data_IF_363740195307
#
_entry.id   IF_363740195307
#
_cell.length_a   1.000
_cell.length_b   1.000
_cell.length_c   1.000
_cell.angle_alpha   90.00
_cell.angle_beta   90.00
_cell.angle_gamma   90.00
#
_symmetry.space_group_name_H-M   'P 1'
#
loop_
_entity.id
_entity.type
_entity.pdbx_description
1 polymer ?
#
# COMPACT_ATOMS: atom_id res chain seq x y z
N UNK A 1 4.67 -13.66 -15.73
CA UNK A 1 6.09 -12.78 -16.22
C UNK A 1 7.19 -13.09 -15.40
N UNK A 2 7.74 -14.36 -15.54
CA UNK A 2 9.18 -14.95 -15.40
C UNK A 2 9.53 -14.59 -16.31
N UNK A 3 10.85 -13.79 -16.04
CA UNK A 3 12.16 -13.74 -16.47
C UNK A 3 12.76 -12.53 -16.66
N UNK A 4 11.91 -11.09 -16.06
CA UNK A 4 12.73 -9.62 -15.77
C UNK A 4 12.95 -9.47 -14.40
N UNK A 5 14.19 -9.18 -14.08
CA UNK A 5 14.89 -9.56 -12.65
C UNK A 5 15.08 -8.19 -12.70
N UNK A 6 15.35 -6.81 -12.68
CA UNK A 6 15.81 -5.44 -12.79
C UNK A 6 14.70 -4.50 -13.11
N UNK A 7 14.85 -3.70 -12.31
CA UNK A 7 14.02 -2.84 -12.39
C UNK A 7 13.63 -2.16 -13.98
N UNK A 8 14.85 -1.86 -14.76
CA UNK A 8 15.28 -1.46 -15.91
C UNK A 8 14.57 -2.25 -17.16
N UNK A 9 14.97 -3.49 -17.37
CA UNK A 9 14.27 -4.58 -17.49
C UNK A 9 12.59 -4.70 -17.56
N UNK A 10 11.80 -4.49 -16.61
CA UNK A 10 10.50 -4.13 -16.43
C UNK A 10 9.95 -2.60 -16.53
N UNK A 11 10.97 -1.44 -16.53
CA UNK A 11 10.33 -0.47 -17.15
C UNK A 11 10.52 -0.29 -18.93
N UNK A 12 11.80 -0.63 -19.60
CA UNK A 12 11.76 -1.38 -20.78
C UNK A 12 11.07 -1.87 -21.19
N UNK A 13 10.35 -3.05 -20.47
CA UNK A 13 8.83 -3.85 -21.33
C UNK A 13 7.86 -2.99 -21.07
N UNK A 14 7.24 -2.58 -20.48
CA UNK A 14 6.26 -1.96 -19.66
C UNK A 14 5.88 -0.53 -20.58
N UNK A 15 7.00 0.37 -20.48
CA UNK A 15 6.68 1.40 -21.47
C UNK A 15 6.44 1.38 -22.84
N UNK A 16 7.08 0.64 -23.69
CA UNK A 16 6.12 0.68 -24.96
C UNK A 16 4.80 -0.42 -24.90
N UNK A 17 4.36 -0.82 -24.26
CA UNK A 17 3.28 -0.93 -23.38
C UNK A 17 2.25 0.05 -23.42
N UNK A 18 2.33 1.09 -22.63
CA UNK A 18 1.49 2.28 -22.36
C UNK A 18 1.50 3.28 -23.43
N UNK A 19 3.21 3.44 -24.31
CA UNK A 19 2.41 4.19 -25.18
C UNK A 19 2.22 3.40 -26.39
N UNK A 20 2.05 2.45 -26.64
CA UNK A 20 0.80 1.67 -27.12
C UNK A 20 -0.64 1.81 -27.18
N UNK A 21 -0.93 1.57 -25.59
CA UNK A 21 -2.53 1.84 -24.99
C UNK A 21 -3.09 3.07 -25.27
N UNK A 22 -1.85 4.08 -25.41
CA UNK A 22 -2.22 5.66 -25.36
C UNK A 22 -2.44 6.03 -26.71
N UNK A 23 -1.49 5.62 -27.85
CA UNK A 23 -2.13 5.70 -28.87
C UNK A 23 -3.37 4.89 -30.01
N UNK A 24 -3.33 3.93 -28.80
CA UNK A 24 -4.76 2.64 -29.59
C UNK A 24 -6.37 3.46 -29.38
N UNK A 25 -6.19 4.42 -28.46
CA UNK A 25 -7.33 5.15 -27.91
C UNK A 25 -6.92 6.63 -28.24
N UNK A 26 -6.71 6.88 -28.94
CA UNK A 26 -6.52 8.08 -29.98
C UNK A 26 -5.73 9.70 -29.37
N UNK A 27 -4.97 9.26 -27.89
CA UNK A 27 -3.97 9.85 -27.46
C UNK A 27 -3.01 10.71 -27.73
N UNK A 28 -2.88 11.85 -28.34
CA UNK A 28 -1.61 12.51 -28.45
C UNK A 28 -0.51 12.24 -27.62
N UNK A 29 0.56 12.08 -27.24
CA UNK A 29 1.65 12.48 -26.49
C UNK A 29 2.14 13.80 -26.45
N UNK A 30 1.72 14.67 -27.63
CA UNK A 30 2.04 16.03 -27.42
C UNK A 30 0.94 16.57 -26.59
N UNK A 31 -0.20 16.27 -26.39
CA UNK A 31 -1.47 16.76 -25.62
C UNK A 31 -1.43 16.50 -24.26
N UNK A 32 -0.34 16.25 -23.59
CA UNK A 32 -0.34 15.92 -22.04
C UNK A 32 0.84 16.95 -21.73
N UNK A 33 0.48 17.59 -20.73
CA UNK A 33 1.04 18.57 -20.13
C UNK A 33 2.40 18.34 -19.02
N UNK A 34 2.25 16.76 -18.17
CA UNK A 34 3.31 16.40 -17.38
C UNK A 34 2.62 15.06 -17.35
N UNK A 35 3.49 14.34 -16.77
CA UNK A 35 3.60 12.55 -16.50
C UNK A 35 4.03 12.52 -15.20
N UNK A 36 2.71 11.81 -14.58
CA UNK A 36 2.60 11.50 -13.50
C UNK A 36 2.59 10.24 -12.95
N UNK A 37 3.88 9.53 -12.26
CA UNK A 37 3.67 8.12 -11.36
C UNK A 37 3.15 8.56 -10.40
N UNK A 38 2.99 7.18 -9.89
CA UNK A 38 2.47 6.53 -8.25
C UNK A 38 3.35 6.89 -7.43
N UNK A 39 4.55 6.99 -7.92
CA UNK A 39 6.15 7.24 -6.82
C UNK A 39 6.43 5.51 -6.75
N UNK A 40 7.52 5.54 -5.50
CA UNK A 40 7.69 4.38 -5.37
C UNK A 40 8.65 4.46 -3.72
N UNK A 41 9.42 3.33 -3.39
CA UNK A 41 10.04 3.39 -2.30
C UNK A 41 11.59 4.24 -2.47
N UNK A 42 11.17 5.78 -1.75
CA UNK A 42 11.97 6.44 -1.91
C UNK A 42 12.39 6.98 -0.42
N UNK A 43 13.78 7.68 -0.27
CA UNK A 43 13.67 8.21 0.98
C UNK A 43 12.66 9.06 1.82
N UNK A 44 12.14 8.41 2.68
CA UNK A 44 10.84 8.99 3.56
C UNK A 44 10.94 10.47 3.25
N UNK A 45 9.82 11.30 2.78
CA UNK A 45 9.41 12.34 2.47
C UNK A 45 7.62 12.74 2.99
N UNK A 46 7.50 14.15 3.11
CA UNK A 46 6.27 14.44 3.76
C UNK A 46 5.46 13.90 2.67
N UNK A 47 3.61 13.80 2.62
CA UNK A 47 2.96 13.90 1.57
C UNK A 47 3.43 15.58 0.81
N UNK A 48 2.77 14.91 -0.39
CA UNK A 48 3.13 15.99 -1.39
C UNK A 48 3.60 15.34 -2.58
N UNK A 49 3.40 16.24 -3.95
CA UNK A 49 4.00 16.41 -5.44
C UNK A 49 5.00 16.71 -5.41
N UNK A 50 6.30 15.61 -5.80
CA UNK A 50 7.54 15.96 -5.70
C UNK A 50 7.89 15.56 -7.84
N UNK A 51 8.98 16.98 -8.41
CA UNK A 51 9.08 16.32 -9.46
C UNK A 51 10.17 15.28 -9.30
N UNK A 52 10.29 14.59 -10.05
CA UNK A 52 11.67 13.31 -10.11
C UNK A 52 12.26 13.80 -10.78
N UNK A 53 13.67 13.32 -9.90
CA UNK A 53 14.75 13.99 -10.20
C UNK A 53 15.98 12.56 -10.33
N UNK A 54 17.20 13.21 -10.54
CA UNK A 54 18.09 11.97 -10.15
C UNK A 54 18.51 11.25 -8.99
N UNK A 55 18.27 12.35 -7.94
CA UNK A 55 18.52 11.23 -6.90
C UNK A 55 17.15 10.46 -6.58
N UNK A 56 15.98 10.92 -6.98
CA UNK A 56 15.09 9.79 -6.93
C UNK A 56 15.22 8.45 -7.65
N UNK A 57 15.24 8.81 -9.09
CA UNK A 57 15.85 7.63 -10.13
C UNK A 57 16.62 6.52 -9.60
N UNK A 58 17.55 7.36 -9.24
CA UNK A 58 18.48 6.21 -8.64
C UNK A 58 18.44 5.66 -7.42
N UNK A 59 17.90 6.15 -6.41
CA UNK A 59 17.29 5.47 -5.41
C UNK A 59 15.87 3.91 -5.78
N UNK A 60 15.03 4.35 -6.94
CA UNK A 60 14.17 3.80 -7.32
C UNK A 60 15.14 2.50 -8.28
N UNK A 61 16.12 3.17 -8.89
CA UNK A 61 16.66 1.56 -9.91
C UNK A 61 17.13 0.74 -8.51
N UNK A 62 18.17 1.51 -7.90
CA UNK A 62 19.16 0.90 -7.11
C UNK A 62 18.24 0.08 -6.05
N UNK A 63 16.77 -0.04 -5.91
CA UNK A 63 15.99 -0.06 -4.48
C UNK A 63 16.38 0.16 -3.42
N UNK A 64 16.87 1.37 -3.13
CA UNK A 64 17.73 1.81 -1.87
C UNK A 64 17.24 1.77 -0.74
N UNK A 65 15.72 1.52 -0.78
CA UNK A 65 14.73 1.62 0.14
C UNK A 65 13.66 0.52 0.32
N UNK A 66 13.79 -0.44 -0.41
CA UNK A 66 13.44 -1.89 -1.08
C UNK A 66 12.84 -1.80 -2.40
N UNK A 67 12.77 -2.91 -2.41
CA UNK A 67 12.02 -3.86 -4.44
C UNK A 67 10.90 -4.16 -3.85
N UNK A 68 10.13 -3.02 -4.68
CA UNK A 68 8.21 -3.33 -4.93
C UNK A 68 8.82 -2.69 -6.16
N UNK A 69 7.51 -3.61 -7.16
CA UNK A 69 7.13 -2.73 -7.96
C UNK A 69 6.55 -1.60 -8.03
N UNK A 70 6.18 -0.68 -7.60
CA UNK A 70 5.94 0.23 -7.52
C UNK A 70 7.16 1.62 -8.15
N UNK A 71 8.01 0.89 -7.65
CA UNK A 71 9.66 2.00 -8.03
C UNK A 71 9.21 2.13 -9.21
N UNK A 72 8.71 1.50 -9.98
CA UNK A 72 8.78 1.85 -11.38
C UNK A 72 7.58 2.86 -11.65
N UNK A 73 6.85 2.93 -10.88
CA UNK A 73 6.10 4.29 -11.51
C UNK A 73 6.87 5.56 -11.53
N UNK A 74 7.57 6.19 -10.91
CA UNK A 74 8.52 7.41 -10.73
C UNK A 74 9.57 6.91 -11.89
N UNK A 75 10.06 5.44 -12.86
CA UNK A 75 11.15 5.50 -13.44
C UNK A 75 10.25 5.62 -14.28
N UNK A 76 9.07 4.92 -14.91
CA UNK A 76 8.59 5.51 -16.54
C UNK A 76 7.86 6.29 -16.30
N UNK A 77 7.40 7.25 -15.32
CA UNK A 77 6.95 9.13 -15.51
C UNK A 77 7.67 9.92 -15.66
N UNK A 78 9.41 9.59 -15.42
CA UNK A 78 10.61 10.01 -16.13
C UNK A 78 10.99 9.71 -17.45
N UNK A 79 10.68 8.38 -17.46
CA UNK A 79 11.58 7.75 -19.01
C UNK A 79 10.60 8.87 -20.05
N UNK A 80 9.15 8.37 -19.91
CA UNK A 80 8.15 8.89 -21.32
C UNK A 80 7.88 10.36 -20.95
N UNK A 81 8.30 10.95 -19.70
CA UNK A 81 8.42 12.73 -19.63
C UNK A 81 9.31 13.23 -20.52
N UNK A 82 10.56 12.42 -20.33
CA UNK A 82 11.72 12.53 -21.07
C UNK A 82 11.68 12.77 -22.46
N UNK A 83 11.07 11.20 -23.30
CA UNK A 83 10.58 11.47 -24.66
C UNK A 83 9.66 12.14 -25.28
N UNK A 84 8.96 12.66 -24.39
CA UNK A 84 7.87 13.47 -24.75
C UNK A 84 7.83 15.22 -24.44
N UNK A 85 8.88 15.49 -23.59
CA UNK A 85 9.79 16.41 -23.42
C UNK A 85 8.97 17.68 -22.31
N UNK A 86 8.42 16.71 -21.60
CA UNK A 86 7.25 16.86 -20.27
C UNK A 86 7.82 16.60 -18.83
N UNK A 87 7.51 17.57 -17.81
CA UNK A 87 7.89 17.18 -17.03
C UNK A 87 7.73 15.65 -15.84
N UNK A 88 8.39 15.25 -14.98
CA UNK A 88 7.54 14.04 -14.92
C UNK A 88 7.71 14.41 -12.96
N UNK A 89 6.29 13.86 -12.42
CA UNK A 89 5.98 13.68 -11.08
C UNK A 89 5.73 12.58 -10.37
N UNK A 90 5.77 12.12 -9.03
CA UNK A 90 5.57 11.54 -7.93
C UNK A 90 4.22 11.85 -7.16
N UNK A 91 2.96 11.51 -6.70
CA UNK A 91 2.76 11.87 -5.69
C UNK A 91 1.74 10.93 -4.85
N UNK A 92 2.28 11.19 -3.29
CA UNK A 92 2.32 10.71 -2.00
C UNK A 92 2.63 8.95 -2.08
N UNK A 93 3.89 8.89 -2.38
CA UNK A 93 4.31 7.81 -2.65
C UNK A 93 4.00 6.65 -1.18
N UNK A 94 4.65 5.69 -1.31
CA UNK A 94 3.99 4.65 -0.41
C UNK A 94 4.75 4.63 1.25
N UNK A 95 6.00 5.73 1.39
CA UNK A 95 6.81 6.23 2.02
C UNK A 95 6.79 7.11 2.66
N UNK A 96 5.33 8.23 2.50
CA UNK A 96 5.28 9.33 2.91
C UNK A 96 5.49 9.01 4.48
N UNK A 97 5.95 10.23 5.32
CA UNK A 97 6.54 10.16 6.40
C UNK A 97 5.67 11.33 7.64
N UNK A 98 4.81 11.25 7.91
CA UNK A 98 3.93 12.27 8.48
C UNK A 98 3.70 11.74 10.19
N UNK A 99 4.03 11.05 10.57
CA UNK A 99 4.08 10.15 11.58
C UNK A 99 4.34 10.62 12.92
N UNK A 100 3.89 10.89 14.11
CA UNK A 100 4.78 11.46 14.86
C UNK A 100 5.90 10.62 15.94
N UNK A 101 6.81 11.53 16.10
CA UNK A 101 8.07 10.42 17.14
C UNK A 101 7.45 9.27 17.55
N UNK A 102 6.39 9.51 18.63
CA UNK A 102 5.59 8.43 19.35
C UNK A 102 5.18 7.43 18.75
N UNK A 103 4.91 7.46 17.45
CA UNK A 103 4.09 6.45 16.47
C UNK A 103 5.20 5.90 16.39
N UNK A 104 6.52 6.22 15.64
CA UNK A 104 7.95 5.63 15.49
C UNK A 104 8.13 4.39 16.66
N UNK A 105 7.99 4.99 17.56
CA UNK A 105 8.41 3.56 18.70
C UNK A 105 7.86 2.26 18.37
N UNK A 106 8.66 1.36 18.43
CA UNK A 106 8.58 0.08 18.82
C UNK A 106 8.92 -0.52 20.20
N UNK A 107 8.76 -1.92 20.36
CA UNK A 107 9.71 -2.11 22.11
C UNK A 107 11.02 -2.36 21.40
N UNK A 108 11.64 -2.03 20.72
CA UNK A 108 13.13 -1.92 20.96
C UNK A 108 13.44 -0.89 19.62
N UNK A 109 14.70 -0.09 19.96
CA UNK A 109 14.82 0.83 18.92
C UNK A 109 15.90 0.68 17.90
N UNK A 110 16.27 -0.63 17.63
CA UNK A 110 16.97 -1.13 16.52
C UNK A 110 15.87 -1.77 15.22
N UNK A 111 14.43 -1.64 16.18
CA UNK A 111 13.45 -2.10 14.81
C UNK A 111 12.43 -1.18 15.31
N UNK A 112 12.27 0.50 14.47
CA UNK A 112 11.41 1.73 14.54
C UNK A 112 10.22 0.80 13.43
N UNK A 113 9.03 1.33 13.96
CA UNK A 113 7.95 1.76 12.93
C UNK A 113 8.30 2.19 11.92
N UNK A 114 7.83 1.85 11.01
CA UNK A 114 8.04 2.48 9.28
C UNK A 114 6.94 2.96 8.47
N UNK A 115 6.74 4.14 8.18
CA UNK A 115 5.78 4.73 7.40
C UNK A 115 5.48 3.88 5.86
N UNK A 116 4.86 2.87 5.98
CA UNK A 116 5.10 2.44 4.65
C UNK A 116 3.36 1.66 4.20
N UNK A 117 2.78 2.73 3.63
CA UNK A 117 1.50 2.13 3.37
C UNK A 117 0.72 2.83 1.98
N UNK A 118 -0.80 2.70 2.03
CA UNK A 118 -1.21 3.64 0.82
C UNK A 118 -1.54 4.91 0.18
N UNK A 119 -0.33 5.42 0.85
CA UNK A 119 -0.75 6.88 0.92
C UNK A 119 -1.62 7.70 0.29
N UNK A 120 -0.76 7.54 -1.19
CA UNK A 120 -2.21 8.42 -2.58
C UNK A 120 -3.58 7.79 -2.33
N UNK A 121 -3.72 6.66 -2.27
CA UNK A 121 -5.28 6.47 -2.19
C UNK A 121 -5.68 6.61 -0.59
N UNK A 122 -5.01 6.57 0.15
CA UNK A 122 -5.58 7.44 1.40
C UNK A 122 -5.64 8.73 1.76
N UNK A 123 -4.95 9.21 1.21
CA UNK A 123 -5.21 10.73 0.82
C UNK A 123 -6.19 11.20 0.08
N UNK A 124 -6.05 10.73 -1.21
CA UNK A 124 -7.13 11.12 -1.87
C UNK A 124 -8.96 10.83 -1.71
N UNK A 125 -9.05 9.78 -1.42
CA UNK A 125 -10.40 9.88 -0.77
C UNK A 125 -10.39 10.61 0.72
N UNK A 126 -9.45 10.78 1.41
CA UNK A 126 -9.42 11.65 2.63
C UNK A 126 -10.36 13.25 1.95
N UNK A 127 -9.12 13.50 1.22
CA UNK A 127 -9.76 15.11 0.21
C UNK A 127 -11.28 15.20 -0.27
N UNK A 128 -11.24 13.60 -0.95
CA UNK A 128 -12.58 13.79 -1.79
C UNK A 128 -13.71 13.82 -0.50
N UNK A 129 -13.40 13.24 0.11
CA UNK A 129 -14.77 13.66 1.70
C UNK A 129 -14.44 14.50 1.97
N UNK A 130 -13.42 15.24 2.05
CA UNK A 130 -13.77 16.45 2.56
C UNK A 130 -14.63 17.68 1.59
N UNK A 131 -14.07 17.32 0.41
CA UNK A 131 -14.77 18.26 -0.58
C UNK A 131 -16.61 17.74 -0.56
N UNK A 132 -16.61 16.29 -0.48
CA UNK A 132 -18.16 15.91 -0.11
C UNK A 132 -19.04 16.45 0.57
N UNK A 133 -18.44 16.86 1.93
CA UNK A 133 -19.18 17.67 2.91
C UNK A 133 -18.45 19.00 3.52
N UNK A 134 -17.77 19.70 2.39
CA UNK A 134 -18.17 21.36 1.55
C UNK A 134 -16.95 21.57 3.11
N UNK A 135 -15.75 20.74 3.72
CA UNK A 135 -15.03 21.26 4.78
C UNK A 135 -13.27 20.97 4.11
N UNK A 136 -12.18 21.60 4.47
CA UNK A 136 -11.15 21.77 4.05
C UNK A 136 -10.39 20.22 4.99
N UNK A 137 -9.54 19.32 4.32
CA UNK A 137 -9.05 18.33 4.41
C UNK A 137 -8.41 18.55 5.86
N UNK A 138 -7.87 19.36 6.03
CA UNK A 138 -6.81 20.18 7.13
C UNK A 138 -7.54 20.54 8.39
N UNK A 139 -9.13 20.85 8.13
CA UNK A 139 -9.87 20.45 9.37
C UNK A 139 -10.66 19.63 10.26
N UNK A 140 -10.68 18.50 9.51
CA UNK A 140 -10.91 16.96 9.92
C UNK A 140 -9.96 16.25 10.16
N UNK A 141 -10.74 14.96 10.91
CA UNK A 141 -9.67 13.73 11.81
C UNK A 141 -10.24 13.04 11.13
N UNK A 142 -9.56 12.16 10.80
CA UNK A 142 -10.46 10.81 9.59
C UNK A 142 -9.53 9.50 9.87
N UNK A 143 -10.16 8.16 10.49
CA UNK A 143 -9.78 7.07 10.33
C UNK A 143 -9.81 6.41 8.35
N UNK A 144 -8.60 6.27 8.07
CA UNK A 144 -8.92 5.87 6.54
C UNK A 144 -8.44 4.23 6.27
N UNK A 145 -9.28 3.38 6.27
CA UNK A 145 -8.76 2.01 6.00
C UNK A 145 -8.80 1.30 4.35
N UNK A 146 -7.55 1.63 3.85
CA UNK A 146 -7.20 0.61 2.62
C UNK A 146 -7.41 -0.80 2.96
N UNK A 147 -8.39 -1.50 2.49
CA UNK A 147 -8.46 -3.23 2.48
C UNK A 147 -8.37 -3.30 0.76
N UNK A 148 -7.03 -3.84 0.58
CA UNK A 148 -6.31 -4.53 -1.03
C UNK A 148 -5.67 -5.69 -0.45
N UNK A 149 -4.68 -6.38 -1.63
CA UNK A 149 -4.04 -6.97 -1.08
C UNK A 149 -3.10 -7.06 -0.11
N UNK A 150 -2.75 -5.54 0.31
CA UNK A 150 -2.44 -5.11 1.68
C UNK A 150 -3.32 -4.73 2.66
N UNK A 151 -3.31 -4.25 4.12
CA UNK A 151 -4.54 -3.48 4.39
C UNK A 151 -3.59 -2.40 5.19
N UNK A 152 -4.06 -1.23 5.00
CA UNK A 152 -3.44 0.07 5.59
C UNK A 152 -4.62 0.52 6.77
N UNK A 153 -4.24 1.30 7.60
CA UNK A 153 -5.42 1.74 8.31
C UNK A 153 -4.88 3.02 9.03
N UNK A 154 -4.73 4.24 8.68
CA UNK A 154 -4.07 5.51 8.97
C UNK A 154 -5.26 6.68 9.63
N UNK A 155 -4.54 7.10 10.78
CA UNK A 155 -5.02 8.18 11.87
C UNK A 155 -4.65 9.38 10.95
N UNK A 156 -5.55 9.94 10.61
CA UNK A 156 -5.54 11.56 9.14
C UNK A 156 -6.26 12.72 10.26
N UNK A 157 -5.14 13.12 11.14
CA UNK A 157 -5.21 14.48 12.01
C UNK A 157 -4.96 15.57 11.11
N UNK A 158 -5.97 16.06 10.64
CA UNK A 158 -5.84 18.06 10.45
C UNK A 158 -4.53 17.92 9.15
N UNK A 159 -5.28 16.54 7.95
CA UNK A 159 -4.73 16.57 6.94
C UNK A 159 -3.05 16.13 6.92
N UNK A 160 -2.79 15.63 7.77
CA UNK A 160 -1.63 14.58 7.78
C UNK A 160 -2.12 13.27 8.56
N UNK A 161 -1.26 12.36 7.97
CA UNK A 161 -1.31 10.98 8.47
C UNK A 161 -0.50 10.86 9.85
N UNK A 162 -0.83 10.96 11.10
CA UNK A 162 -0.21 11.04 12.32
C UNK A 162 0.48 9.53 13.00
N UNK A 163 0.13 8.52 12.22
CA UNK A 163 0.00 7.15 12.65
C UNK A 163 -0.61 5.85 11.55
N UNK A 164 -0.05 4.94 11.29
CA UNK A 164 -0.70 4.37 10.37
C UNK A 164 0.11 2.61 10.76
N UNK A 165 -0.17 1.57 10.53
CA UNK A 165 -0.07 0.52 10.73
C UNK A 165 1.06 0.08 9.04
N UNK A 166 2.28 -1.10 9.42
CA UNK A 166 3.12 -1.05 7.96
C UNK A 166 2.25 -1.94 7.16
N UNK A 167 2.65 -1.63 6.03
CA UNK A 167 1.50 -2.42 5.03
C UNK A 167 2.09 -3.73 4.49
N UNK A 168 3.73 -3.15 4.49
CA UNK A 168 4.87 -4.66 3.89
C UNK A 168 5.23 -5.52 5.20
N UNK A 169 5.68 -4.93 6.34
CA UNK A 169 6.14 -5.61 7.46
C UNK A 169 5.52 -6.47 8.67
N UNK A 170 4.45 -6.52 8.30
CA UNK A 170 4.18 -7.83 9.24
C UNK A 170 3.55 -6.68 10.64
N UNK A 171 3.09 -5.54 10.21
CA UNK A 171 2.31 -4.55 11.03
C UNK A 171 0.51 -4.74 10.72
N UNK A 172 -0.19 -4.82 11.74
CA UNK A 172 -1.37 -4.80 11.98
C UNK A 172 -2.09 -5.61 11.47
N UNK A 173 -3.19 -5.79 10.58
CA UNK A 173 -4.59 -6.63 10.46
C UNK A 173 -4.20 -7.60 9.10
N UNK A 174 -4.20 -8.85 9.40
CA UNK A 174 -3.84 -9.88 8.32
C UNK A 174 -4.43 -9.33 6.82
N UNK A 175 -4.15 -9.75 5.75
CA UNK A 175 -4.57 -9.47 4.43
C UNK A 175 -5.17 -10.85 3.74
N UNK A 176 -5.36 -10.73 2.47
CA UNK A 176 -5.79 -11.32 1.10
C UNK A 176 -4.49 -12.78 1.52
N UNK A 177 -3.38 -11.92 1.40
CA UNK A 177 -1.95 -13.00 1.00
C UNK A 177 -0.70 -12.65 2.37
N UNK A 178 -1.00 -11.18 2.84
CA UNK A 178 0.00 -11.35 3.95
C UNK A 178 -0.62 -11.60 5.69
N UNK A 179 0.56 -11.78 6.60
CA UNK A 179 0.07 -12.40 7.60
C UNK A 179 -0.66 -11.40 8.74
N UNK A 180 -0.34 -9.68 8.37
CA UNK A 180 0.21 -9.18 9.75
C UNK A 180 0.67 -9.09 10.60
N UNK A 181 0.64 -8.76 11.56
CA UNK A 181 1.31 -9.14 12.91
C UNK A 181 1.41 -10.23 13.35
N UNK A 182 2.12 -11.01 13.68
CA UNK A 182 2.52 -12.37 14.00
C UNK A 182 3.12 -12.53 15.11
N UNK A 183 2.53 -13.41 16.37
CA UNK A 183 4.07 -13.75 17.58
C UNK A 183 5.28 -13.49 16.85
N UNK A 184 6.22 -12.91 17.47
CA UNK A 184 7.70 -12.84 17.14
C UNK A 184 8.56 -14.16 17.22
N UNK A 185 8.58 -14.87 18.76
CA UNK A 185 8.83 -15.84 19.19
C UNK A 185 8.47 -16.63 18.07
N UNK A 186 7.75 -17.35 17.86
CA UNK A 186 7.32 -18.44 16.86
C UNK A 186 7.30 -18.35 14.93
N UNK A 187 7.67 -16.71 14.54
CA UNK A 187 8.58 -16.34 13.46
C UNK A 187 9.88 -16.63 13.67
N UNK A 188 10.44 -16.20 14.35
CA UNK A 188 12.01 -16.54 15.15
C UNK A 188 12.48 -17.81 15.08
N UNK A 189 11.78 -18.28 15.60
CA UNK A 189 11.75 -20.21 15.39
C UNK A 189 11.34 -20.68 13.85
N UNK A 190 10.24 -20.42 13.65
CA UNK A 190 9.95 -20.91 12.37
C UNK A 190 11.10 -20.70 11.30
N UNK A 191 11.61 -19.30 11.32
CA UNK A 191 12.89 -18.94 10.22
C UNK A 191 13.96 -19.59 10.63
N UNK A 192 14.76 -20.00 11.45
CA UNK A 192 15.46 -20.65 12.08
C UNK A 192 15.56 -22.05 12.16
N UNK A 193 14.51 -22.77 12.02
CA UNK A 193 13.92 -24.14 11.61
C UNK A 193 13.84 -24.09 10.22
N UNK A 194 14.25 -23.64 9.24
CA UNK A 194 14.04 -22.73 7.61
C UNK A 194 12.65 -23.80 7.43
N UNK A 195 11.36 -23.13 8.43
CA UNK A 195 10.18 -24.01 7.63
C UNK A 195 9.98 -23.80 6.36
N UNK A 196 9.87 -22.27 5.93
CA UNK A 196 9.44 -21.88 4.92
C UNK A 196 10.43 -21.18 4.13
N UNK A 197 11.65 -21.69 4.14
CA UNK A 197 12.79 -21.02 2.83
C UNK A 197 14.10 -21.47 3.55
N UNK A 198 15.07 -21.67 3.10
CA UNK A 198 16.81 -21.94 3.35
C UNK A 198 17.08 -20.31 3.30
N UNK A 199 16.91 -19.38 2.71
CA UNK A 199 17.34 -18.20 2.88
C UNK A 199 16.24 -17.31 3.28
N UNK A 200 16.94 -16.01 3.48
CA UNK A 200 16.20 -14.89 3.81
C UNK A 200 14.50 -14.76 2.35
N UNK A 201 15.32 -14.73 1.47
CA UNK A 201 14.19 -14.29 0.13
C UNK A 201 13.42 -15.27 -0.05
N UNK A 202 13.33 -16.95 0.47
CA UNK A 202 12.74 -17.50 0.20
C UNK A 202 11.20 -17.52 1.38
N UNK A 203 11.57 -17.27 2.68
CA UNK A 203 10.96 -16.80 3.97
C UNK A 203 10.37 -15.56 3.53
N UNK A 204 10.93 -14.28 3.42
CA UNK A 204 10.18 -13.43 2.78
C UNK A 204 9.28 -13.63 1.54
N UNK A 205 9.42 -14.20 0.59
CA UNK A 205 8.48 -14.35 -0.25
C UNK A 205 7.20 -15.32 0.52
N UNK A 206 7.77 -16.43 1.56
CA UNK A 206 6.39 -17.05 1.86
C UNK A 206 5.58 -16.21 2.90
N UNK A 207 6.37 -15.35 3.39
CA UNK A 207 5.52 -14.10 4.41
C UNK A 207 4.33 -13.19 3.67
N UNK A 208 4.98 -12.78 2.20
CA UNK A 208 4.38 -11.50 1.68
C UNK A 208 3.74 -12.45 0.73
N UNK A 209 3.17 -13.99 0.22
CA UNK A 209 2.12 -13.88 -0.33
C UNK A 209 1.72 -15.70 -0.22
N UNK A 210 1.99 -15.81 0.77
CA UNK A 210 1.43 -17.25 1.62
C UNK A 210 0.88 -17.48 2.70
N UNK A 211 0.39 -15.91 3.33
CA UNK A 211 -0.04 -15.86 4.67
C UNK A 211 -1.22 -15.09 4.27
N UNK A 212 -2.14 -14.62 5.57
CA UNK A 212 -3.53 -14.36 5.27
C UNK A 212 -4.50 -15.37 5.29
N UNK A 213 -5.62 -14.68 4.04
CA UNK A 213 -6.25 -15.59 3.46
C UNK A 213 -6.32 -17.32 3.07
N UNK A 214 -5.39 -16.55 2.04
CA UNK A 214 -4.42 -17.99 1.58
C UNK A 214 -4.20 -18.68 2.42
N UNK A 215 -3.39 -18.56 3.19
CA UNK A 215 -3.34 -19.65 4.32
C UNK A 215 -4.18 -20.30 4.64
N UNK A 216 -5.32 -20.32 5.12
CA UNK A 216 -6.68 -20.66 5.81
C UNK A 216 -7.44 -21.12 4.42
N UNK A 217 -7.68 -20.51 3.40
CA UNK A 217 -8.79 -20.84 2.17
C UNK A 217 -7.76 -21.37 0.62
N UNK A 218 -6.71 -20.80 1.17
CA UNK A 218 -6.25 -21.84 -0.51
C UNK A 218 -5.81 -20.69 -1.53
N UNK A 219 -7.11 -19.54 -1.46
CA UNK A 219 -6.93 -18.30 -2.43
C UNK A 219 -7.31 -17.17 -1.99
N UNK A 220 -5.95 -16.38 -2.69
CA UNK A 220 -6.35 -14.87 -2.48
C UNK A 220 -7.86 -13.91 -2.81
N UNK A 221 -8.41 -14.24 -3.97
CA UNK A 221 -9.51 -14.13 -5.02
C UNK A 221 -10.71 -13.68 -3.75
N UNK A 222 -10.94 -12.84 -3.37
CA UNK A 222 -12.19 -12.24 -2.44
C UNK A 222 -13.63 -12.65 -3.05
N UNK A 223 -13.21 -12.50 -4.38
CA UNK A 223 -14.84 -13.06 -4.64
C UNK A 223 -15.09 -14.45 -4.49
N UNK A 224 -14.19 -15.46 -4.72
CA UNK A 224 -13.98 -17.00 -4.16
C UNK A 224 -14.59 -17.11 -2.81
N UNK A 225 -13.70 -16.64 -1.92
CA UNK A 225 -13.97 -16.13 -0.42
C UNK A 225 -15.40 -16.41 0.21
N UNK A 226 -15.54 -14.62 -0.74
CA UNK A 226 -17.05 -14.13 -0.69
C UNK A 226 -18.19 -15.40 -1.14
N UNK A 227 -17.93 -16.28 -1.97
CA UNK A 227 -18.92 -17.48 -2.60
C UNK A 227 -18.99 -18.45 -1.40
N UNK A 228 -17.92 -18.57 -0.73
CA UNK A 228 -17.70 -19.87 0.06
C UNK A 228 -18.35 -19.14 1.76
N UNK A 229 -18.23 -18.38 2.19
CA UNK A 229 -19.10 -17.67 3.15
C UNK A 229 -20.38 -17.72 3.15
N UNK A 230 -21.06 -17.32 1.33
CA UNK A 230 -22.36 -17.18 1.52
C UNK A 230 -23.12 -18.74 1.43
N UNK A 231 -22.00 -19.92 1.18
CA UNK A 231 -22.46 -20.89 0.87
C UNK A 231 -22.40 -21.49 2.48
N UNK A 232 -21.77 -21.31 2.96
CA UNK A 232 -21.21 -21.39 5.00
C UNK A 232 -20.54 -22.62 4.95
N UNK A 233 -19.54 -22.28 4.25
CA UNK A 233 -17.37 -22.67 4.58
C UNK A 233 -17.42 -22.11 5.65
N UNK A 234 -17.23 -23.06 6.89
CA UNK A 234 -17.03 -22.63 8.48
C UNK A 234 -15.37 -22.23 8.31
N UNK A 235 -14.64 -22.72 7.60
CA UNK A 235 -13.65 -22.32 7.47
C UNK A 235 -12.93 -20.94 6.60
N UNK A 236 -13.81 -20.86 5.84
CA UNK A 236 -13.76 -19.31 5.16
C UNK A 236 -14.26 -18.64 5.87
N UNK A 237 -15.83 -18.83 6.61
CA UNK A 237 -16.43 -18.07 7.02
C UNK A 237 -15.37 -17.28 8.16
N UNK A 238 -14.56 -18.41 8.92
CA UNK A 238 -13.90 -18.20 10.44
C UNK A 238 -13.22 -17.07 9.90
N UNK A 239 -11.89 -17.25 8.61
CA UNK A 239 -10.97 -16.38 8.23
C UNK A 239 -11.44 -14.74 7.97
N UNK A 240 -12.45 -14.92 7.39
CA UNK A 240 -13.19 -13.52 6.65
C UNK A 240 -13.10 -13.19 7.52
N UNK A 241 -13.98 -13.52 9.02
CA UNK A 241 -14.65 -12.79 10.00
C UNK A 241 -13.32 -12.54 10.92
N UNK A 242 -12.30 -13.04 10.40
CA UNK A 242 -11.06 -13.12 11.62
C UNK A 242 -10.22 -11.44 11.32
N UNK A 243 -10.31 -11.52 10.05
CA UNK A 243 -9.71 -10.40 8.72
C UNK A 243 -10.66 -8.97 9.54
N UNK A 244 -12.00 -9.02 9.41
CA UNK A 244 -12.68 -8.06 9.69
C UNK A 244 -12.62 -7.41 11.13
N UNK A 245 -12.16 -8.46 11.96
CA UNK A 245 -12.25 -8.23 13.56
C UNK A 245 -10.93 -7.48 13.52
N UNK A 246 -9.91 -7.91 13.00
CA UNK A 246 -8.53 -7.60 13.07
C UNK A 246 -8.62 -5.91 12.70
N UNK A 247 -8.73 -5.54 11.55
CA UNK A 247 -9.65 -4.50 10.28
C UNK A 247 -10.04 -3.36 11.63
N UNK A 248 -11.17 -3.95 12.25
CA UNK A 248 -12.19 -3.15 13.43
C UNK A 248 -11.34 -2.92 14.39
N UNK A 249 -10.26 -3.51 14.82
CA UNK A 249 -9.31 -3.32 16.16
C UNK A 249 -8.16 -2.42 15.91
N UNK A 250 -7.74 -2.17 14.72
CA UNK A 250 -7.08 -1.54 14.10
C UNK A 250 -7.35 -0.07 13.98
N UNK A 251 -9.01 -0.35 13.21
CA UNK A 251 -9.23 1.28 13.46
C UNK A 251 -9.94 1.68 14.61
N UNK A 252 -9.97 0.48 15.47
CA UNK A 252 -10.36 1.17 16.94
C UNK A 252 -9.15 1.71 17.95
N UNK A 253 -7.90 1.14 17.70
CA UNK A 253 -6.59 1.55 17.86
C UNK A 253 -6.15 3.53 17.36
N UNK A 254 -6.71 3.68 15.95
CA UNK A 254 -6.60 4.40 15.11
C UNK A 254 -7.01 6.13 16.33
N UNK A 255 -8.44 5.13 16.29
CA UNK A 255 -9.18 5.89 17.46
C UNK A 255 -8.66 6.72 18.19
N UNK A 256 -7.82 6.18 19.27
CA UNK A 256 -7.20 6.19 20.51
C UNK A 256 -6.08 7.48 19.79
N UNK A 257 -5.38 6.89 18.59
CA UNK A 257 -4.59 8.28 18.63
C UNK A 257 -4.86 9.21 18.39
N UNK A 258 -6.59 9.45 17.41
CA UNK A 258 -6.89 10.77 17.57
C UNK A 258 -7.32 11.40 18.88
N UNK A 259 -7.61 10.66 19.74
CA UNK A 259 -8.00 11.34 21.43
C UNK A 259 -9.61 10.96 20.87
N UNK A 260 -10.33 10.26 20.73
CA UNK A 260 -11.79 10.10 20.31
C UNK A 260 -12.62 10.54 19.57
N UNK A 261 -11.52 11.77 18.76
CA UNK A 261 -12.24 13.25 18.05
C UNK A 261 -11.89 12.42 16.81
N UNK A 262 -12.95 11.47 15.95
CA UNK A 262 -13.29 11.49 14.61
C UNK A 262 -14.35 12.04 14.09
N UNK A 263 -13.80 12.46 12.91
CA UNK A 263 -15.22 13.03 12.02
C UNK A 263 -15.76 12.12 10.82
N UNK A 264 -15.04 10.85 10.51
CA UNK A 264 -15.42 9.77 10.03
C UNK A 264 -14.37 8.98 9.73
N UNK A 265 -15.03 7.46 9.37
CA UNK A 265 -14.08 6.43 9.24
C UNK A 265 -14.68 6.14 7.56
N UNK A 266 -13.50 5.98 6.86
CA UNK A 266 -13.60 5.86 5.80
C UNK A 266 -13.46 4.12 4.88
N UNK A 267 -13.82 3.83 4.45
CA UNK A 267 -13.40 2.40 4.28
C UNK A 267 -13.33 1.83 2.35
N UNK A 268 -12.27 1.86 2.03
CA UNK A 268 -12.07 1.94 0.63
C UNK A 268 -11.13 0.60 -0.01
N UNK A 269 -11.12 0.18 -1.36
CA UNK A 269 -11.10 -1.42 -1.86
C UNK A 269 -11.78 -1.85 -2.33
N UNK A 270 -12.06 -3.39 -0.85
CA UNK A 270 -12.30 -4.92 -0.70
C UNK A 270 -13.70 -4.76 -0.97
N UNK A 271 -13.95 -3.70 -0.38
CA UNK A 271 -15.86 -3.24 -0.40
C UNK A 271 -16.03 -3.06 -1.63
N UNK A 272 -15.37 -2.50 -2.88
CA UNK A 272 -16.37 -2.17 -3.80
C UNK A 272 -16.42 -3.67 -4.58
N UNK A 273 -16.10 -4.61 -3.99
CA UNK A 273 -16.38 -6.21 -4.63
C UNK A 273 -17.44 -6.97 -4.37
N UNK A 274 -17.87 -6.32 -3.37
CA UNK A 274 -19.37 -7.27 -2.57
C UNK A 274 -20.72 -5.78 -2.92
N UNK A 275 -20.38 -4.55 -3.44
CA UNK A 275 -21.65 -3.53 -3.58
C UNK A 275 -21.27 -3.29 -5.06
N UNK A 276 -22.31 -3.54 -6.26
CA UNK A 276 -22.39 -2.87 -7.17
C UNK A 276 -22.40 -1.38 -7.16
N UNK A 277 -21.39 -0.52 -7.41
CA UNK A 277 -21.57 0.92 -7.50
C UNK A 277 -22.81 1.07 -8.64
N UNK A 278 -23.52 2.00 -7.22
CA UNK A 278 -25.00 2.61 -8.27
C UNK A 278 -24.25 4.25 -8.71
#
# INVERSE_FOLDING_TARGET
MEGVSTMEENAAMRKPLILDFLTHHGHSLESFDAVVGRGGLVHPIPGGTYAVNDEMLRDLRECRFGTHVCNLGGILAAEIGEEIGKPAFIVDPPVIDEMTDIAHLSGHPDFPRRSVFHALNQKAIAKRYAEDVGKPYDALNLIVAHMGGGVTVGAHEKGKIVDVNNGLEGDGPYTAERPGSLPVLQVLRAAFEHRYGDNYEDQRRFYMSKCGMVAYTGTNDGRVIGQRVAEGDPEATLAYRGMAYQIAKEIGAQSVVLGGKVDAILLLSLIHISEPTR
#
